data_IF_427288706331
#
_entry.id   IF_427288706331
#
_cell.length_a   1.000
_cell.length_b   1.000
_cell.length_c   1.000
_cell.angle_alpha   90.00
_cell.angle_beta   90.00
_cell.angle_gamma   90.00
#
_symmetry.space_group_name_H-M   'P 1'
#
loop_
_entity.id
_entity.type
_entity.pdbx_description
1 polymer ?
#
# COMPACT_ATOMS: atom_id res chain seq x y z
N UNK A 1 -11.46 4.25 5.73
CA UNK A 1 -12.26 2.86 5.18
C UNK A 1 -13.84 2.09 6.16
N UNK A 2 -13.46 2.11 7.26
CA UNK A 2 -14.79 1.52 7.90
C UNK A 2 -16.00 2.40 7.33
N UNK A 3 -15.76 3.17 6.68
CA UNK A 3 -17.52 3.80 6.22
C UNK A 3 -17.76 3.17 4.78
N UNK A 4 -16.92 2.60 3.84
CA UNK A 4 -17.25 2.21 2.98
C UNK A 4 -17.59 0.92 3.25
N UNK A 5 -17.17 0.04 4.43
CA UNK A 5 -17.34 -1.82 5.20
C UNK A 5 -18.22 -1.88 5.57
N UNK A 6 -19.21 -0.47 6.22
CA UNK A 6 -19.95 -0.61 7.18
C UNK A 6 -21.50 -1.45 6.22
N UNK A 7 -22.59 -1.89 7.76
CA UNK A 7 -23.19 -2.44 6.75
C UNK A 7 -24.32 -1.40 6.40
N UNK A 8 -24.84 0.07 6.64
CA UNK A 8 -25.60 0.75 6.61
C UNK A 8 -24.91 1.17 4.98
N UNK A 9 -23.46 1.63 4.55
CA UNK A 9 -22.84 2.23 3.63
C UNK A 9 -23.35 0.87 2.36
N UNK A 10 -23.52 -0.63 2.59
CA UNK A 10 -23.55 -1.58 1.90
C UNK A 10 -25.31 -1.38 1.46
N UNK A 11 -25.96 -1.20 2.55
CA UNK A 11 -27.79 -1.01 2.16
C UNK A 11 -28.00 0.07 1.06
N UNK A 12 -27.34 1.19 1.01
CA UNK A 12 -27.13 2.47 0.53
C UNK A 12 -26.46 1.97 -0.88
N UNK A 13 -25.46 1.38 -1.16
CA UNK A 13 -24.70 1.17 -2.36
C UNK A 13 -25.81 -0.17 -3.05
N UNK A 14 -26.44 -1.00 -2.06
CA UNK A 14 -27.71 -1.75 -2.88
C UNK A 14 -28.60 -0.82 -3.29
N UNK A 15 -28.86 0.09 -2.58
CA UNK A 15 -30.21 0.97 -2.98
C UNK A 15 -29.76 1.90 -4.66
N UNK A 16 -28.72 1.91 -4.83
CA UNK A 16 -28.54 2.82 -5.59
C UNK A 16 -28.24 2.31 -6.88
N UNK A 17 -27.68 0.38 -6.44
CA UNK A 17 -27.52 0.15 -7.87
C UNK A 17 -28.45 -0.32 -8.22
N UNK A 18 -30.21 -0.59 -7.27
CA UNK A 18 -31.78 -0.59 -7.83
C UNK A 18 -31.90 0.36 -9.00
N UNK A 19 -31.73 1.60 -8.03
CA UNK A 19 -32.42 3.00 -8.77
C UNK A 19 -31.28 3.27 -10.13
N UNK A 20 -30.09 2.88 -10.39
CA UNK A 20 -29.66 2.84 -11.55
C UNK A 20 -30.17 1.76 -12.68
N UNK A 21 -30.47 0.60 -11.79
CA UNK A 21 -31.16 -0.32 -13.00
C UNK A 21 -32.56 -0.19 -13.42
N UNK A 22 -33.51 0.55 -11.79
CA UNK A 22 -34.97 1.13 -12.74
C UNK A 22 -34.44 1.97 -13.32
N UNK A 23 -33.74 3.29 -13.13
CA UNK A 23 -33.75 4.72 -14.06
C UNK A 23 -33.34 3.63 -15.72
N UNK A 24 -31.88 3.08 -15.85
CA UNK A 24 -32.30 2.35 -17.49
C UNK A 24 -32.90 1.29 -17.77
N UNK A 25 -34.25 0.98 -16.89
CA UNK A 25 -35.41 0.22 -17.98
C UNK A 25 -36.39 1.28 -18.12
N UNK A 26 -36.44 2.16 -17.23
CA UNK A 26 -37.49 3.80 -17.49
C UNK A 26 -37.00 4.05 -18.83
N UNK A 27 -35.42 4.44 -18.99
CA UNK A 27 -35.26 5.12 -20.61
C UNK A 27 -35.21 4.03 -21.55
N UNK A 28 -35.38 2.80 -21.38
CA UNK A 28 -35.80 1.76 -22.37
C UNK A 28 -37.05 1.46 -22.54
N UNK A 29 -37.91 2.47 -22.17
CA UNK A 29 -38.84 2.08 -22.41
C UNK A 29 -40.43 1.47 -21.34
N UNK A 30 -39.58 0.69 -20.30
CA UNK A 30 -40.25 -0.08 -19.37
C UNK A 30 -41.22 1.13 -18.10
N UNK A 31 -42.12 0.27 -17.80
CA UNK A 31 -43.35 1.12 -17.20
C UNK A 31 -43.24 1.32 -15.96
N UNK A 32 -42.92 2.75 -15.36
CA UNK A 32 -41.96 2.99 -14.37
C UNK A 32 -42.93 4.83 -14.13
N UNK A 33 -44.13 4.53 -12.94
CA UNK A 33 -45.30 5.51 -12.85
C UNK A 33 -44.38 6.44 -12.41
N UNK A 34 -44.96 8.42 -13.06
CA UNK A 34 -43.99 9.76 -12.50
C UNK A 34 -44.15 9.54 -11.02
N UNK A 35 -42.71 9.98 -10.41
CA UNK A 35 -42.49 10.10 -9.02
C UNK A 35 -42.01 9.02 -8.48
N UNK A 36 -41.92 8.06 -9.09
CA UNK A 36 -41.57 6.69 -8.14
C UNK A 36 -40.28 6.73 -8.03
N UNK A 37 -39.51 7.29 -8.96
CA UNK A 37 -37.96 7.05 -9.10
C UNK A 37 -37.38 8.01 -7.95
N UNK A 38 -38.43 9.20 -7.87
CA UNK A 38 -38.18 10.26 -6.91
C UNK A 38 -38.54 10.52 -5.60
N UNK A 39 -39.44 9.11 -5.20
CA UNK A 39 -39.64 8.86 -4.32
C UNK A 39 -38.91 7.65 -3.16
N UNK A 40 -38.03 7.28 -4.22
CA UNK A 40 -37.32 6.11 -4.05
C UNK A 40 -35.82 7.22 -3.87
N UNK A 41 -35.76 7.90 -4.30
CA UNK A 41 -34.72 8.50 -4.08
C UNK A 41 -34.71 9.58 -2.48
N UNK A 42 -35.89 10.00 -2.11
CA UNK A 42 -36.10 10.70 -1.19
C UNK A 42 -35.47 9.41 0.07
N UNK A 43 -35.84 8.25 0.02
CA UNK A 43 -35.48 7.37 1.25
C UNK A 43 -34.28 6.33 0.95
N UNK A 44 -33.41 7.07 -0.47
CA UNK A 44 -32.47 6.38 -0.27
C UNK A 44 -31.54 6.22 0.96
N UNK A 45 -31.23 6.87 1.89
CA UNK A 45 -30.42 7.41 2.94
C UNK A 45 -31.20 6.58 4.42
N UNK A 46 -32.01 6.95 4.54
CA UNK A 46 -33.11 5.77 5.44
C UNK A 46 -32.72 4.33 6.14
N UNK A 47 -31.71 3.95 6.09
CA UNK A 47 -31.79 2.75 6.38
C UNK A 47 -31.88 2.03 7.67
N UNK A 48 -32.80 1.79 7.67
CA UNK A 48 -33.17 0.81 9.15
C UNK A 48 -33.04 -0.63 9.32
N UNK A 49 -31.94 -0.75 9.55
CA UNK A 49 -30.95 -2.16 9.78
C UNK A 49 -31.71 -3.18 10.80
N UNK A 50 -32.42 -2.91 11.98
CA UNK A 50 -33.66 -3.43 12.74
C UNK A 50 -34.52 -3.81 11.60
N UNK A 51 -35.32 -3.03 11.47
CA UNK A 51 -36.87 -3.59 10.27
C UNK A 51 -36.12 -4.95 9.57
N UNK A 52 -34.82 -4.26 8.80
CA UNK A 52 -34.30 -5.14 7.79
C UNK A 52 -34.02 -7.19 8.88
N UNK A 53 -33.58 -6.42 9.41
CA UNK A 53 -33.32 -8.43 10.41
C UNK A 53 -34.32 -8.52 11.00
N UNK A 54 -35.50 -8.33 11.40
CA UNK A 54 -36.80 -8.60 11.53
C UNK A 54 -37.83 -9.01 10.24
N UNK A 55 -37.34 -8.30 8.98
CA UNK A 55 -38.04 -9.07 7.89
C UNK A 55 -37.53 -10.46 8.05
N UNK A 56 -35.86 -10.38 7.32
CA UNK A 56 -35.27 -11.32 7.41
C UNK A 56 -35.20 -12.51 8.56
N UNK A 57 -35.88 -12.62 9.37
CA UNK A 57 -36.05 -13.42 10.16
C UNK A 57 -37.83 -14.37 9.88
N UNK A 58 -38.18 -13.83 9.12
CA UNK A 58 -39.38 -14.47 9.02
C UNK A 58 -39.11 -14.77 7.33
N UNK A 59 -38.68 -13.57 6.52
CA UNK A 59 -38.31 -14.53 4.81
C UNK A 59 -37.19 -15.55 4.82
N UNK A 60 -36.40 -15.53 5.41
CA UNK A 60 -35.18 -16.42 5.38
C UNK A 60 -34.16 -15.99 4.17
N UNK A 61 -34.32 -15.25 3.64
CA UNK A 61 -33.41 -14.46 2.70
C UNK A 61 -33.02 -12.80 3.05
N UNK A 62 -32.22 -12.49 2.67
CA UNK A 62 -30.90 -11.30 3.33
C UNK A 62 -31.85 -10.34 2.08
N UNK A 63 -31.35 -10.60 0.85
CA UNK A 63 -31.77 -9.40 -0.11
C UNK A 63 -33.68 -9.17 -0.73
N UNK A 64 -34.37 -10.15 0.14
CA UNK A 64 -35.90 -10.21 0.11
C UNK A 64 -36.00 -8.98 0.67
N UNK A 65 -35.74 -9.30 1.76
CA UNK A 65 -36.04 -8.54 3.42
C UNK A 65 -35.25 -6.83 2.67
N UNK A 66 -34.06 -7.28 1.78
CA UNK A 66 -33.92 -5.45 1.73
C UNK A 66 -34.65 -4.71 0.83
N UNK A 67 -34.97 -5.96 -0.32
CA UNK A 67 -36.02 -5.27 -1.08
C UNK A 67 -37.62 -4.89 -0.74
N UNK A 68 -38.06 -4.99 0.65
CA UNK A 68 -39.20 -5.23 1.21
C UNK A 68 -39.30 -3.84 2.41
N UNK A 69 -38.24 -3.76 2.89
CA UNK A 69 -37.84 -2.68 3.50
C UNK A 69 -37.83 -1.26 2.73
N UNK A 70 -37.31 -1.07 1.45
CA UNK A 70 -37.13 -0.04 0.49
C UNK A 70 -37.99 0.68 0.12
N UNK A 71 -39.13 -0.91 -0.47
CA UNK A 71 -40.04 -0.88 -0.79
C UNK A 71 -41.01 -0.26 0.03
N UNK A 72 -41.35 -0.58 0.96
CA UNK A 72 -42.01 0.09 2.51
C UNK A 72 -41.79 1.54 2.40
N UNK A 73 -40.48 1.91 2.52
CA UNK A 73 -40.50 3.37 2.71
C UNK A 73 -40.37 4.23 1.31
N UNK A 74 -40.61 3.68 0.51
CA UNK A 74 -40.92 4.46 -0.85
C UNK A 74 -42.16 4.51 -1.14
N UNK A 75 -42.87 3.14 -0.53
CA UNK A 75 -44.66 3.02 -0.87
C UNK A 75 -44.96 2.46 -2.59
N UNK A 76 -43.55 1.80 -2.68
CA UNK A 76 -43.51 1.34 -4.22
C UNK A 76 -42.87 -0.15 -4.00
N UNK A 77 -43.45 -0.71 -5.26
CA UNK A 77 -42.86 -2.10 -5.77
C UNK A 77 -42.16 -2.27 -7.10
N UNK A 78 -41.27 -1.29 -7.29
CA UNK A 78 -40.77 -1.66 -8.96
C UNK A 78 -39.25 -1.62 -8.88
N UNK A 79 -38.52 -1.73 -8.02
CA UNK A 79 -36.99 -2.07 -8.29
C UNK A 79 -36.84 -4.07 -8.23
N UNK A 80 -35.65 -4.28 -8.42
CA UNK A 80 -35.18 -5.39 -8.57
C UNK A 80 -35.50 -6.91 -9.33
N UNK A 81 -36.42 -5.60 -11.03
CA UNK A 81 -37.17 -6.60 -12.08
C UNK A 81 -36.07 -7.21 -12.90
N UNK A 82 -36.34 -8.25 -13.34
CA UNK A 82 -35.08 -9.33 -13.96
C UNK A 82 -34.04 -9.22 -13.32
N UNK A 83 -33.67 -9.10 -12.14
CA UNK A 83 -32.22 -9.21 -11.51
C UNK A 83 -32.77 -10.94 -10.38
N UNK A 84 -31.25 -10.93 -10.22
CA UNK A 84 -31.41 -12.46 -8.80
C UNK A 84 -30.65 -11.90 -7.86
N UNK A 85 -30.56 -12.34 -6.76
CA UNK A 85 -29.73 -11.60 -6.33
C UNK A 85 -28.33 -11.70 -5.77
N UNK A 86 -27.27 -12.52 -6.64
CA UNK A 86 -26.45 -11.71 -7.15
C UNK A 86 -25.87 -11.01 -8.18
N UNK A 87 -26.88 -10.13 -9.12
CA UNK A 87 -26.80 -9.15 -9.35
C UNK A 87 -26.50 -7.66 -8.57
N UNK A 88 -27.55 -8.28 -7.63
CA UNK A 88 -27.13 -6.84 -6.52
C UNK A 88 -26.04 -7.10 -5.63
N UNK A 89 -25.43 -8.39 -5.19
CA UNK A 89 -24.55 -8.48 -3.99
C UNK A 89 -23.07 -8.14 -4.78
N UNK A 90 -23.26 -9.04 -5.81
CA UNK A 90 -21.17 -8.90 -6.45
C UNK A 90 -21.54 -7.79 -7.29
N UNK A 91 -22.22 -7.04 -7.27
CA UNK A 91 -21.60 -5.78 -8.38
C UNK A 91 -21.42 -4.44 -7.16
N UNK A 92 -22.02 -4.80 -5.52
CA UNK A 92 -22.24 -3.87 -5.08
C UNK A 92 -20.57 -4.22 -4.10
N UNK A 93 -20.73 -5.40 -4.35
CA UNK A 93 -19.11 -5.75 -3.22
C UNK A 93 -18.20 -5.16 -4.59
N UNK A 94 -18.02 -5.20 -5.46
CA UNK A 94 -17.13 -4.34 -6.29
C UNK A 94 -16.89 -3.31 -6.29
N UNK A 95 -18.17 -2.30 -6.00
CA UNK A 95 -18.21 -0.87 -5.75
C UNK A 95 -17.41 -0.51 -4.47
N UNK A 96 -17.73 -1.63 -3.50
CA UNK A 96 -17.21 -0.86 -2.49
C UNK A 96 -15.32 -0.98 -2.48
N UNK A 97 -15.15 -2.87 -3.23
CA UNK A 97 -13.68 -2.75 -3.64
C UNK A 97 -13.08 -1.37 -4.23
N UNK A 98 -13.63 -1.27 -5.03
CA UNK A 98 -13.27 -0.06 -6.24
C UNK A 98 -12.74 1.13 -5.14
N UNK A 99 -13.52 1.47 -4.37
CA UNK A 99 -14.01 2.52 -3.76
C UNK A 99 -12.91 2.98 -2.92
N UNK A 100 -12.64 1.79 -1.99
CA UNK A 100 -11.24 1.13 -1.05
C UNK A 100 -10.37 1.24 -1.62
N UNK A 101 -10.16 0.69 -2.80
CA UNK A 101 -9.01 1.11 -3.84
C UNK A 101 -8.82 2.35 -4.09
N UNK A 102 -9.60 3.58 -4.50
CA UNK A 102 -9.45 4.68 -4.46
C UNK A 102 -8.91 5.61 -3.26
N UNK A 103 -9.61 5.37 -2.15
CA UNK A 103 -9.44 5.45 -0.81
C UNK A 103 -7.56 5.33 -0.54
N UNK A 104 -7.09 3.96 -1.03
CA UNK A 104 -5.75 3.18 -0.90
C UNK A 104 -4.98 4.17 -2.09
N UNK A 105 -5.10 4.64 -3.16
CA UNK A 105 -4.14 5.02 -3.95
C UNK A 105 -4.43 6.64 -3.98
N UNK A 106 -5.36 7.13 -2.87
CA UNK A 106 -5.14 8.94 -1.86
C UNK A 106 -3.78 8.87 -0.60
N UNK A 107 -4.16 7.68 -0.07
CA UNK A 107 -3.25 7.55 1.07
C UNK A 107 -1.67 6.91 0.74
N UNK A 108 -1.77 5.79 -0.52
CA UNK A 108 -0.02 5.57 -0.96
C UNK A 108 0.36 6.91 -1.86
N UNK A 109 -0.49 7.34 -2.22
CA UNK A 109 0.12 9.18 -3.05
C UNK A 109 0.82 9.76 -1.99
N UNK A 110 -0.06 9.90 -0.89
CA UNK A 110 0.73 11.04 -0.03
C UNK A 110 1.44 10.42 0.94
N UNK A 111 1.68 8.97 1.13
CA UNK A 111 2.46 8.07 1.62
C UNK A 111 4.05 8.55 0.74
N UNK A 112 4.01 8.67 -0.80
CA UNK A 112 4.88 8.68 -1.65
C UNK A 112 5.44 10.39 -1.71
N UNK A 113 4.36 11.11 -1.37
CA UNK A 113 4.66 12.46 -1.37
C UNK A 113 5.76 13.06 0.02
N UNK A 114 5.19 12.06 0.90
CA UNK A 114 6.34 12.34 2.45
C UNK A 114 7.57 11.41 2.18
N UNK A 115 7.80 10.82 1.57
CA UNK A 115 9.17 10.04 1.24
C UNK A 115 10.09 10.92 0.47
N UNK A 116 9.44 11.21 -0.32
CA UNK A 116 10.10 12.30 -1.51
C UNK A 116 10.43 13.69 -0.42
N UNK A 117 9.51 14.38 0.47
CA UNK A 117 10.26 15.33 1.26
C UNK A 117 11.23 14.99 2.03
N UNK A 118 10.91 13.63 3.19
CA UNK A 118 12.49 12.99 3.90
C UNK A 118 13.18 12.92 3.11
N UNK A 119 13.16 12.41 1.69
CA UNK A 119 14.47 11.49 0.84
C UNK A 119 15.00 13.54 0.95
N UNK A 120 14.33 14.27 0.38
CA UNK A 120 14.96 15.65 0.43
C UNK A 120 15.58 16.25 1.23
N UNK A 121 15.13 16.23 2.67
CA UNK A 121 15.67 16.87 3.60
C UNK A 121 16.83 16.17 4.21
N UNK A 122 16.69 14.75 4.21
CA UNK A 122 18.24 14.19 4.58
C UNK A 122 19.06 13.93 3.37
N UNK A 123 19.05 14.48 2.36
CA UNK A 123 19.76 14.12 1.21
C UNK A 123 21.52 13.85 1.48
N UNK A 124 21.68 15.37 2.36
CA UNK A 124 23.08 15.22 2.13
C UNK A 124 23.91 14.77 3.91
N UNK A 125 22.92 13.82 4.70
CA UNK A 125 23.19 13.46 5.94
C UNK A 125 23.49 12.18 5.93
N UNK A 126 25.12 11.85 5.64
CA UNK A 126 25.81 10.96 5.30
C UNK A 126 25.41 10.16 6.18
N UNK A 127 25.09 8.12 6.43
CA UNK A 127 25.26 7.51 7.59
C UNK A 127 25.83 6.08 7.09
N UNK A 128 26.53 5.37 7.64
CA UNK A 128 26.69 3.98 7.31
C UNK A 128 26.07 3.43 6.72
N UNK A 129 26.25 2.69 5.50
CA UNK A 129 25.77 1.88 4.67
C UNK A 129 25.82 0.17 4.97
N UNK A 130 24.79 -0.37 5.59
CA UNK A 130 24.89 -1.58 5.99
C UNK A 130 24.42 -2.39 4.46
N UNK A 131 25.08 -3.87 4.13
CA UNK A 131 24.62 -4.38 3.48
C UNK A 131 24.69 -6.33 4.84
N UNK A 132 23.77 -7.14 4.02
CA UNK A 132 23.83 -8.12 5.51
C UNK A 132 23.98 -8.11 7.09
N UNK A 133 23.45 -6.40 7.43
CA UNK A 133 23.34 -5.92 8.57
C UNK A 133 24.65 -5.51 9.01
N UNK A 134 26.03 -5.73 7.88
CA UNK A 134 27.31 -5.11 8.73
C UNK A 134 27.25 -3.57 7.64
N UNK A 135 28.27 -3.40 8.40
CA UNK A 135 28.95 -1.83 7.86
C UNK A 135 29.89 -1.77 6.69
N UNK A 136 29.38 -1.53 5.12
CA UNK A 136 29.76 -1.83 4.12
C UNK A 136 30.14 -0.37 3.49
N UNK A 137 29.60 0.67 3.39
CA UNK A 137 29.74 1.64 2.29
C UNK A 137 28.83 3.09 2.74
N UNK A 138 29.39 4.28 2.46
CA UNK A 138 28.89 5.43 3.26
C UNK A 138 27.55 5.32 1.99
N UNK A 139 26.45 5.78 2.32
CA UNK A 139 25.25 6.27 1.92
C UNK A 139 24.74 7.32 2.48
N UNK A 140 23.57 8.00 2.04
CA UNK A 140 22.55 8.96 2.62
C UNK A 140 20.90 8.38 3.49
N UNK A 141 20.77 9.06 3.96
CA UNK A 141 20.05 9.07 4.89
C UNK A 141 18.70 8.88 3.93
N UNK A 142 18.64 10.24 3.41
CA UNK A 142 17.58 10.59 1.71
C UNK A 142 17.58 9.34 0.66
N UNK A 143 18.52 9.35 0.62
CA UNK A 143 18.79 7.97 -0.32
C UNK A 143 18.11 6.87 0.05
N UNK A 144 18.07 6.45 1.48
CA UNK A 144 16.99 5.14 2.19
C UNK A 144 15.39 5.73 1.80
N UNK A 145 15.55 6.75 2.35
CA UNK A 145 14.03 7.22 2.08
C UNK A 145 13.44 7.09 0.39
N UNK A 146 14.39 7.46 -0.72
CA UNK A 146 14.21 7.12 -2.40
C UNK A 146 14.37 6.12 -2.86
N UNK A 147 15.05 4.84 -1.98
CA UNK A 147 14.83 3.50 -2.19
C UNK A 147 13.81 2.89 -1.71
N UNK A 148 13.21 3.24 -1.32
CA UNK A 148 11.94 2.70 0.22
C UNK A 148 10.46 3.29 -0.96
N UNK A 149 10.98 4.47 -2.01
CA UNK A 149 10.08 5.10 -2.91
C UNK A 149 9.79 4.33 -3.95
N UNK A 150 11.02 4.20 -4.40
CA UNK A 150 10.86 3.59 -5.57
C UNK A 150 10.45 2.19 -5.80
N UNK A 151 10.51 1.38 -4.45
CA UNK A 151 10.27 0.18 -4.25
C UNK A 151 8.24 0.45 -4.28
N UNK A 152 7.81 1.25 -3.52
CA UNK A 152 6.63 2.06 -3.07
C UNK A 152 5.89 2.20 -4.89
N UNK A 153 6.82 2.95 -5.25
CA UNK A 153 5.95 3.43 -6.79
C UNK A 153 5.96 2.38 -7.73
N UNK A 154 6.45 1.47 -7.47
CA UNK A 154 6.51 0.06 -8.53
C UNK A 154 4.99 -0.54 -8.27
N UNK A 155 4.89 -0.52 -6.72
CA UNK A 155 3.52 -1.37 -6.36
C UNK A 155 2.22 0.05 -6.10
N UNK A 156 2.65 1.01 -6.30
CA UNK A 156 1.48 2.37 -6.58
C UNK A 156 1.11 1.82 -7.84
N UNK A 157 1.46 2.09 -8.72
CA UNK A 157 2.02 1.99 -10.17
C UNK A 157 0.66 0.53 -10.65
N UNK A 158 0.75 -0.55 -9.78
CA UNK A 158 0.19 -1.70 -10.25
C UNK A 158 -1.25 -1.62 -9.64
N UNK A 159 -1.53 -1.04 -8.78
CA UNK A 159 -2.49 -0.46 -7.97
C UNK A 159 -3.59 0.17 -8.58
N UNK A 160 -2.80 1.55 -9.23
CA UNK A 160 -3.61 2.48 -10.30
C UNK A 160 -4.15 1.64 -11.69
N UNK A 161 -3.17 0.55 -12.10
CA UNK A 161 -3.62 -0.06 -13.34
C UNK A 161 -4.88 -0.88 -12.63
N UNK A 162 -4.98 -1.84 -11.43
CA UNK A 162 -6.01 -2.72 -11.17
C UNK A 162 -7.02 -1.69 -10.77
N UNK A 163 -7.14 -0.29 -9.72
CA UNK A 163 -8.49 0.80 -10.34
C UNK A 163 -8.80 0.94 -11.65
N UNK A 164 -7.92 1.48 -12.37
CA UNK A 164 -8.03 1.49 -14.13
C UNK A 164 -9.09 0.70 -14.88
N UNK A 165 -8.56 -0.74 -14.79
CA UNK A 165 -9.29 -1.67 -15.17
C UNK A 165 -10.14 -2.53 -14.72
N UNK A 166 -10.73 -1.91 -13.11
CA UNK A 166 -11.49 -3.25 -12.36
C UNK A 166 -13.06 -3.23 -12.86
N UNK A 167 -13.19 -4.15 -13.32
CA UNK A 167 -14.53 -4.69 -14.03
C UNK A 167 -15.79 -4.43 -13.38
N UNK A 168 -16.92 -4.18 -13.72
CA UNK A 168 -18.31 -4.59 -13.04
C UNK A 168 -18.92 -5.59 -13.98
N UNK A 169 -18.96 -6.72 -12.87
CA UNK A 169 -20.02 -8.08 -13.39
C UNK A 169 -20.67 -7.69 -14.15
N UNK A 170 -22.00 -6.72 -13.84
CA UNK A 170 -22.85 -6.43 -14.92
C UNK A 170 -24.15 -7.32 -14.03
N UNK A 171 -25.46 -6.97 -14.90
CA UNK A 171 -26.64 -7.30 -14.28
C UNK A 171 -26.89 -9.04 -15.44
N UNK A 172 -26.49 -10.06 -15.19
CA UNK A 172 -26.31 -11.23 -15.67
C UNK A 172 -28.07 -12.16 -15.41
N UNK A 173 -28.18 -12.14 -14.65
CA UNK A 173 -29.23 -13.39 -13.65
C UNK A 173 -28.75 -14.08 -13.16
N UNK A 174 -29.35 -15.36 -12.84
CA UNK A 174 -29.04 -16.85 -12.33
C UNK A 174 -27.89 -17.76 -12.93
N UNK A 175 -27.60 -17.34 -14.23
CA UNK A 175 -26.79 -18.76 -14.93
C UNK A 175 -26.15 -18.01 -16.23
N UNK A 176 -26.32 -16.28 -16.19
CA UNK A 176 -25.56 -15.34 -17.11
C UNK A 176 -25.99 -14.97 -18.02
N UNK A 177 -27.09 -15.95 -18.76
CA UNK A 177 -27.90 -16.06 -19.92
C UNK A 177 -28.96 -14.74 -20.40
N UNK A 178 -28.63 -13.76 -19.09
CA UNK A 178 -29.60 -12.52 -19.07
C UNK A 178 -31.15 -13.01 -19.51
N UNK A 179 -31.23 -13.93 -19.33
CA UNK A 179 -32.25 -14.32 -20.32
C UNK A 179 -34.17 -13.60 -20.24
N UNK A 180 -34.27 -13.36 -18.36
CA UNK A 180 -35.35 -12.47 -18.06
C UNK A 180 -35.42 -11.28 -18.45
N UNK A 181 -34.10 -10.89 -19.00
CA UNK A 181 -33.78 -9.19 -18.83
C UNK A 181 -34.29 -9.12 -20.66
N UNK A 182 -33.89 -10.10 -21.46
CA UNK A 182 -34.21 -10.60 -23.04
C UNK A 182 -35.94 -10.17 -23.11
N UNK A 183 -36.03 -10.80 -22.07
CA UNK A 183 -37.63 -11.11 -22.06
C UNK A 183 -38.28 -9.86 -21.75
N UNK A 184 -37.81 -9.23 -20.77
CA UNK A 184 -38.93 -8.02 -19.85
C UNK A 184 -38.63 -6.82 -20.99
N UNK A 185 -37.54 -6.88 -21.81
CA UNK A 185 -36.75 -5.59 -22.32
C UNK A 185 -37.17 -5.66 -23.58
N UNK A 186 -37.73 -6.83 -24.07
CA UNK A 186 -37.41 -7.38 -25.72
C UNK A 186 -37.19 -7.68 -26.57
N UNK A 187 -35.56 -7.46 -26.37
CA UNK A 187 -34.44 -7.34 -26.98
C UNK A 187 -32.86 -8.32 -26.50
N UNK A 188 -32.09 -8.53 -26.97
CA UNK A 188 -30.84 -8.42 -26.59
C UNK A 188 -29.94 -6.99 -26.83
N UNK A 189 -30.48 -6.68 -27.87
CA UNK A 189 -29.65 -5.11 -27.65
C UNK A 189 -30.08 -4.22 -26.69
N UNK A 190 -31.65 -4.57 -26.05
CA UNK A 190 -31.87 -3.42 -24.94
C UNK A 190 -31.16 -3.85 -23.32
N UNK A 191 -30.91 -4.78 -23.62
CA UNK A 191 -30.19 -5.51 -22.40
C UNK A 191 -28.82 -5.33 -22.75
N UNK A 192 -27.93 -4.85 -23.54
CA UNK A 192 -26.47 -3.84 -23.72
C UNK A 192 -26.87 -3.07 -23.31
N UNK A 193 -27.59 -2.11 -23.61
CA UNK A 193 -28.50 -0.77 -23.22
C UNK A 193 -28.03 -0.34 -22.21
N UNK A 194 -28.97 -1.50 -21.26
CA UNK A 194 -29.17 -1.58 -20.12
C UNK A 194 -27.95 -1.67 -18.95
N UNK A 195 -26.98 -2.91 -19.49
CA UNK A 195 -25.74 -2.80 -18.59
C UNK A 195 -24.95 -1.68 -18.82
N UNK A 196 -24.79 -0.74 -20.36
CA UNK A 196 -23.68 0.14 -20.67
C UNK A 196 -24.76 1.44 -19.81
N UNK A 197 -25.86 1.81 -19.26
CA UNK A 197 -26.42 2.80 -18.82
C UNK A 197 -26.13 2.74 -17.26
N UNK A 198 -26.00 1.17 -16.92
CA UNK A 198 -25.96 0.96 -15.56
C UNK A 198 -24.41 1.17 -14.98
N UNK A 199 -23.34 0.30 -16.05
CA UNK A 199 -22.12 0.41 -15.81
C UNK A 199 -21.31 2.02 -15.79
N UNK A 200 -22.25 2.98 -16.74
CA UNK A 200 -21.81 4.29 -16.79
C UNK A 200 -22.43 4.82 -15.36
N UNK A 201 -23.31 4.86 -14.94
CA UNK A 201 -23.97 5.09 -13.56
C UNK A 201 -23.59 4.82 -12.48
N UNK A 202 -22.92 3.66 -12.46
CA UNK A 202 -21.69 3.38 -11.51
C UNK A 202 -20.67 3.79 -11.58
N UNK A 203 -20.32 3.99 -12.93
CA UNK A 203 -18.97 5.07 -13.25
C UNK A 203 -17.75 3.82 -12.91
N UNK A 204 -18.32 2.34 -13.76
CA UNK A 204 -17.04 2.35 -14.51
C UNK A 204 -16.52 1.93 -15.67
N UNK A 205 -15.34 1.72 -16.12
CA UNK A 205 -15.40 1.96 -17.79
C UNK A 205 -15.61 0.39 -18.51
N UNK A 206 -15.67 -0.62 -17.56
CA UNK A 206 -16.53 -1.46 -18.61
C UNK A 206 -17.28 -2.68 -17.70
N UNK A 207 -17.90 -3.84 -18.43
CA UNK A 207 -18.43 -4.94 -17.31
C UNK A 207 -17.69 -6.12 -18.23
N UNK A 208 -18.28 -7.07 -17.38
CA UNK A 208 -17.79 -8.80 -17.96
C UNK A 208 -19.06 -9.05 -18.50
N UNK A 209 -18.42 -9.31 -20.09
CA UNK A 209 -19.34 -10.29 -21.17
C UNK A 209 -19.75 -11.59 -20.76
N UNK A 210 -19.01 -12.38 -20.36
CA UNK A 210 -19.68 -13.92 -20.21
C UNK A 210 -19.05 -14.40 -18.87
N UNK A 211 -19.83 -14.14 -18.08
CA UNK A 211 -19.81 -14.70 -16.14
C UNK A 211 -21.24 -15.30 -16.22
N UNK A 212 -20.93 -16.13 -15.29
CA UNK A 212 -22.04 -17.10 -14.49
C UNK A 212 -22.92 -16.48 -13.39
N UNK A 213 -23.26 -16.72 -11.77
CA UNK A 213 -23.95 -15.64 -11.00
C UNK A 213 -22.88 -15.03 -10.33
N UNK A 214 -21.62 -15.70 -10.38
CA UNK A 214 -20.31 -14.90 -9.51
C UNK A 214 -19.80 -14.43 -10.72
N UNK A 215 -18.84 -13.32 -10.58
CA UNK A 215 -17.26 -12.84 -10.93
C UNK A 215 -16.13 -13.62 -10.54
N UNK A 216 -14.78 -13.76 -11.33
CA UNK A 216 -14.39 -14.76 -11.57
C UNK A 216 -13.12 -14.23 -10.35
N UNK A 217 -13.32 -14.83 -8.98
CA UNK A 217 -12.55 -14.83 -7.96
C UNK A 217 -11.10 -14.44 -8.02
N UNK A 218 -10.43 -14.80 -9.15
CA UNK A 218 -8.85 -14.19 -9.50
C UNK A 218 -8.98 -12.49 -9.36
N UNK A 219 -10.15 -11.63 -9.72
CA UNK A 219 -10.01 -10.53 -9.48
C UNK A 219 -9.95 -9.90 -7.72
N UNK A 220 -10.87 -10.96 -7.16
CA UNK A 220 -10.18 -10.71 -5.80
C UNK A 220 -8.67 -10.80 -5.30
N UNK A 221 -8.16 -11.94 -5.86
CA UNK A 221 -6.83 -12.45 -5.51
C UNK A 221 -5.74 -11.48 -6.40
N UNK A 222 -6.28 -10.60 -7.32
CA UNK A 222 -5.89 -9.47 -7.81
C UNK A 222 -5.42 -8.55 -7.09
N UNK A 223 -6.74 -8.07 -6.60
CA UNK A 223 -6.70 -6.94 -5.66
C UNK A 223 -5.87 -7.12 -4.65
N UNK A 224 -6.42 -8.21 -3.91
CA UNK A 224 -5.27 -8.72 -1.82
C UNK A 224 -3.94 -8.50 -2.30
N UNK A 225 -3.32 -9.31 -3.81
CA UNK A 225 -1.88 -9.43 -3.77
C UNK A 225 -1.44 -7.82 -4.05
N UNK A 226 -2.05 -6.59 -4.93
CA UNK A 226 -1.79 -5.44 -4.99
C UNK A 226 -1.71 -4.70 -3.91
N UNK A 227 -2.68 -5.06 -2.86
CA UNK A 227 -2.77 -4.86 -1.46
C UNK A 227 -0.93 -5.35 -0.76
N UNK A 228 -0.86 -6.67 -0.57
CA UNK A 228 0.61 -6.99 -0.42
C UNK A 228 1.73 -5.89 -0.93
N UNK A 229 2.04 -6.15 -2.23
CA UNK A 229 2.80 -5.64 -2.95
C UNK A 229 3.28 -4.16 -2.29
N UNK A 230 1.61 -3.38 -1.98
CA UNK A 230 1.80 -1.72 -1.86
C UNK A 230 2.29 -1.54 -0.31
N UNK A 231 2.49 -2.80 0.94
CA UNK A 231 2.32 -3.16 2.28
C UNK A 231 4.22 -3.04 1.91
N UNK A 232 4.81 -3.57 1.27
CA UNK A 232 6.37 -4.31 1.08
C UNK A 232 7.32 -2.82 1.26
N UNK A 233 6.83 -1.84 0.86
CA UNK A 233 8.12 -1.24 1.18
C UNK A 233 8.04 0.04 2.41
N UNK A 234 6.29 0.18 3.07
CA UNK A 234 6.73 0.39 4.34
C UNK A 234 7.11 -0.56 5.41
N UNK A 235 6.62 -2.06 5.16
CA UNK A 235 7.90 -2.95 6.13
C UNK A 235 9.32 -2.92 6.09
N UNK A 236 9.68 -2.92 5.01
CA UNK A 236 11.36 -2.62 4.69
C UNK A 236 11.58 -1.38 4.94
N UNK A 237 11.01 -0.43 5.17
CA UNK A 237 11.34 0.93 5.71
C UNK A 237 11.51 0.88 7.49
N UNK A 238 10.39 0.46 8.02
CA UNK A 238 9.88 0.34 8.87
C UNK A 238 11.02 -0.61 9.80
N UNK A 239 11.32 -2.56 9.24
CA UNK A 239 12.46 -2.93 9.68
C UNK A 239 14.12 -2.16 9.94
N UNK A 240 14.15 -1.27 8.89
CA UNK A 240 15.51 -0.48 8.42
C UNK A 240 15.69 0.50 9.64
N UNK A 241 14.77 1.68 9.91
CA UNK A 241 14.37 2.01 10.65
C UNK A 241 14.18 1.43 12.10
N UNK A 242 13.54 0.36 12.61
CA UNK A 242 13.49 -0.29 13.75
C UNK A 242 15.19 -0.10 14.04
N UNK A 243 16.09 -0.90 13.05
CA UNK A 243 17.59 -1.85 13.19
C UNK A 243 18.11 -0.45 13.28
N UNK A 244 18.36 1.28 12.97
CA UNK A 244 18.55 2.60 13.03
C UNK A 244 18.65 2.89 14.45
N UNK A 245 17.18 2.79 14.84
CA UNK A 245 17.06 3.22 16.24
C UNK A 245 17.79 2.41 17.47
N UNK A 246 17.90 0.86 16.80
CA UNK A 246 18.40 0.11 18.00
C UNK A 246 20.22 0.73 18.35
N UNK A 247 20.32 1.62 17.31
CA UNK A 247 21.64 2.11 17.42
C UNK A 247 21.38 3.26 17.74
N UNK A 248 20.61 4.38 18.16
CA UNK A 248 20.03 5.42 19.03
C UNK A 248 20.34 6.48 17.59
N UNK A 249 20.17 6.07 16.08
CA UNK A 249 20.25 7.17 15.41
C UNK A 249 19.33 7.50 14.46
N UNK A 250 17.50 7.38 15.24
CA UNK A 250 16.33 8.07 14.70
C UNK A 250 15.43 7.49 15.40
N UNK A 251 14.70 8.29 15.50
CA UNK A 251 13.49 7.89 16.07
C UNK A 251 11.90 8.00 15.29
N UNK A 252 10.51 7.27 15.33
CA UNK A 252 9.39 7.59 14.54
C UNK A 252 8.79 8.17 15.13
N UNK A 253 9.56 9.36 16.17
CA UNK A 253 8.64 10.47 16.35
C UNK A 253 8.42 9.96 18.03
N UNK A 254 8.77 11.29 18.91
CA UNK A 254 8.04 10.79 20.51
C UNK A 254 7.78 12.02 21.02
N UNK A 255 6.67 12.06 21.04
CA UNK A 255 5.45 13.58 21.74
C UNK A 255 6.23 13.90 23.11
N UNK A 256 5.74 14.77 23.47
CA UNK A 256 5.65 15.27 25.01
C UNK A 256 4.77 14.95 25.46
N UNK A 257 5.17 13.98 26.60
CA UNK A 257 4.60 13.68 27.64
C UNK A 257 4.11 11.54 27.13
N UNK A 258 4.21 11.35 26.14
CA UNK A 258 4.46 9.95 25.24
C UNK A 258 5.23 9.08 26.64
N UNK A 259 4.58 7.67 27.13
CA UNK A 259 5.50 6.69 27.41
C UNK A 259 5.64 5.75 26.37
N UNK A 260 7.17 5.80 26.19
CA UNK A 260 7.58 4.76 25.49
C UNK A 260 7.67 2.87 26.21
N UNK A 261 8.17 3.26 27.27
CA UNK A 261 7.68 2.36 28.36
C UNK A 261 7.38 2.32 29.35
N UNK A 262 6.19 1.19 30.57
CA UNK A 262 6.14 1.37 31.41
C UNK A 262 6.85 0.96 32.57
N UNK A 263 7.69 0.42 32.23
CA UNK A 263 9.12 -0.22 33.02
C UNK A 263 10.60 1.00 32.91
N UNK A 264 10.61 1.63 31.81
CA UNK A 264 11.72 1.57 31.73
C UNK A 264 11.74 3.51 30.49
N UNK A 265 11.67 4.62 31.63
CA UNK A 265 10.92 5.71 30.99
C UNK A 265 11.60 6.35 29.67
N UNK A 266 13.62 6.25 29.60
CA UNK A 266 13.77 6.47 28.70
C UNK A 266 13.99 5.66 27.61
N UNK A 267 13.40 4.40 27.19
CA UNK A 267 13.34 3.40 26.28
C UNK A 267 12.21 4.05 25.47
N UNK A 268 12.50 4.77 24.11
CA UNK A 268 12.13 5.23 22.89
C UNK A 268 11.93 4.03 21.99
N UNK A 269 10.42 3.24 22.14
CA UNK A 269 10.30 1.80 21.49
C UNK A 269 9.24 2.06 20.37
N UNK A 270 9.94 2.20 19.41
CA UNK A 270 9.70 1.98 17.39
C UNK A 270 8.27 0.86 16.98
N UNK A 271 7.30 1.55 18.18
CA UNK A 271 5.71 0.66 18.33
C UNK A 271 4.94 0.81 16.86
N UNK A 272 4.85 2.13 16.01
CA UNK A 272 4.34 2.32 14.98
C UNK A 272 5.58 1.21 13.68
N UNK A 273 6.50 1.23 13.73
CA UNK A 273 7.37 0.55 12.94
C UNK A 273 7.40 -0.89 12.97
N UNK A 274 6.85 -1.72 14.46
CA UNK A 274 6.35 -2.60 14.69
C UNK A 274 4.82 -3.08 14.27
N UNK A 275 3.88 -2.38 14.20
CA UNK A 275 2.40 -2.13 13.94
C UNK A 275 2.37 -2.66 12.49
N UNK A 276 3.30 -1.45 11.79
CA UNK A 276 3.57 -1.66 10.14
C UNK A 276 4.02 -2.98 9.76
N UNK A 277 4.98 -3.89 10.43
CA UNK A 277 5.31 -5.07 10.60
C UNK A 277 4.29 -6.03 10.24
N UNK A 278 3.65 -6.15 11.76
CA UNK A 278 2.36 -6.87 12.20
C UNK A 278 1.44 -6.50 10.65
N UNK A 279 0.98 -5.58 10.80
CA UNK A 279 -0.08 -5.34 9.55
C UNK A 279 0.03 -6.34 7.54
N UNK A 280 1.56 -6.08 7.64
CA UNK A 280 2.36 -6.46 6.67
C UNK A 280 1.42 -7.75 6.52
N UNK A 281 2.18 -8.73 7.37
CA UNK A 281 1.81 -9.84 7.68
C UNK A 281 0.41 -10.62 7.92
N UNK A 282 -0.55 -9.84 8.75
CA UNK A 282 -1.89 -10.14 8.56
C UNK A 282 -2.34 -9.97 7.06
N UNK A 283 -1.88 -8.97 5.91
CA UNK A 283 -2.35 -9.09 4.72
C UNK A 283 -1.92 -10.00 3.90
N UNK A 284 -0.39 -10.77 4.06
CA UNK A 284 -0.42 -11.91 3.54
C UNK A 284 -1.24 -13.44 4.19
N UNK A 285 -1.93 -13.33 5.11
CA UNK A 285 -2.90 -14.22 5.56
C UNK A 285 -4.49 -14.25 4.71
N UNK A 286 -4.42 -12.88 4.69
CA UNK A 286 -5.76 -12.76 3.85
C UNK A 286 -5.41 -13.14 2.32
N UNK A 287 -4.42 -12.86 1.73
CA UNK A 287 -3.88 -13.43 0.28
C UNK A 287 -3.72 -14.51 0.42
N UNK A 288 -3.64 -15.35 1.34
CA UNK A 288 -3.73 -16.91 1.18
C UNK A 288 -5.10 -17.51 0.96
N UNK A 289 -5.95 -16.65 1.83
CA UNK A 289 -7.16 -17.00 1.59
C UNK A 289 -7.99 -16.36 0.33
N UNK A 290 -7.74 -15.75 -0.17
CA UNK A 290 -8.29 -15.20 -1.86
C UNK A 290 -7.34 -16.72 -2.35
N UNK A 291 -5.99 -17.07 -2.22
CA UNK A 291 -5.70 -17.60 -3.17
C UNK A 291 -6.33 -18.74 -3.49
N UNK A 292 -7.14 -19.44 -1.96
CA UNK A 292 -7.45 -21.01 -2.08
C UNK A 292 -9.08 -20.82 -3.14
N UNK A 293 -9.42 -19.41 -3.83
CA UNK A 293 -10.64 -19.15 -4.03
C UNK A 293 -10.32 -19.54 -5.57
N UNK A 294 -9.29 -18.68 -6.01
CA UNK A 294 -8.84 -19.11 -7.35
C UNK A 294 -9.03 -20.31 -8.51
N UNK A 295 -10.06 -20.49 -9.04
CA UNK A 295 -10.07 -21.45 -9.72
C UNK A 295 -10.75 -22.76 -8.90
N UNK A 296 -11.68 -22.00 -7.96
CA UNK A 296 -12.64 -22.81 -7.07
C UNK A 296 -14.14 -22.49 -7.77
N UNK A 297 -14.37 -22.41 -8.98
CA UNK A 297 -15.84 -22.38 -9.45
C UNK A 297 -16.10 -23.35 -9.64
N UNK A 298 -17.25 -23.62 -10.10
CA UNK A 298 -17.89 -24.88 -10.73
C UNK A 298 -19.27 -24.55 -11.43
N UNK A 299 -19.83 -25.07 -12.33
CA UNK A 299 -21.08 -24.95 -13.22
C UNK A 299 -21.15 -23.30 -13.36
N UNK A 300 -22.38 -22.76 -13.62
CA UNK A 300 -22.45 -21.19 -13.16
C UNK A 300 -22.39 -20.12 -12.19
N UNK A 301 -22.17 -21.01 -10.92
CA UNK A 301 -21.86 -20.50 -9.49
C UNK A 301 -22.03 -21.37 -8.91
N UNK A 302 -20.83 -21.16 -7.41
CA UNK A 302 -21.16 -21.39 -6.82
C UNK A 302 -20.63 -20.31 -5.39
N UNK A 303 -21.51 -20.37 -4.11
CA UNK A 303 -20.97 -19.54 -3.86
C UNK A 303 -21.07 -19.88 -1.96
N UNK A 304 -20.17 -21.12 -1.77
CA UNK A 304 -18.88 -21.55 -0.45
C UNK A 304 -17.92 -20.12 -0.34
N UNK A 305 -17.45 -19.66 -1.12
CA UNK A 305 -16.37 -18.37 -1.66
C UNK A 305 -17.07 -17.57 -0.77
N UNK A 306 -18.09 -16.98 -0.61
CA UNK A 306 -18.80 -16.06 -0.02
C UNK A 306 -18.43 -15.66 1.19
N UNK A 307 -18.07 -17.28 1.99
CA UNK A 307 -17.70 -17.11 3.47
C UNK A 307 -16.20 -16.90 3.83
N UNK A 308 -15.41 -17.15 3.05
CA UNK A 308 -14.35 -16.68 2.69
C UNK A 308 -13.70 -14.81 2.80
N UNK A 309 -14.58 -14.63 1.20
CA UNK A 309 -14.35 -13.31 1.15
C UNK A 309 -15.12 -12.28 2.35
N UNK A 310 -16.20 -12.56 2.80
CA UNK A 310 -17.08 -11.67 4.07
C UNK A 310 -15.69 -11.35 5.26
N UNK A 311 -14.63 -12.11 5.52
CA UNK A 311 -13.87 -12.02 5.89
C UNK A 311 -12.56 -11.28 5.36
N UNK A 312 -11.75 -11.93 4.31
CA UNK A 312 -10.76 -11.91 3.72
C UNK A 312 -10.66 -10.25 2.90
N UNK A 313 -12.08 -9.67 2.32
CA UNK A 313 -11.82 -8.47 1.39
C UNK A 313 -11.99 -7.45 2.59
N UNK A 314 -12.91 -7.17 3.57
CA UNK A 314 -12.78 -5.98 4.09
C UNK A 314 -12.00 -5.59 5.47
N UNK A 315 -11.10 -7.06 5.52
CA UNK A 315 -10.22 -6.78 6.33
C UNK A 315 -8.70 -6.67 6.33
N UNK A 316 -8.97 -7.08 4.82
CA UNK A 316 -7.60 -6.89 3.88
C UNK A 316 -7.49 -4.79 3.85
N UNK A 317 -8.46 -5.10 3.35
CA UNK A 317 -8.68 -3.01 3.35
C UNK A 317 -8.30 -2.65 4.45
N UNK A 318 -9.01 -3.31 5.55
CA UNK A 318 -8.85 -2.23 6.36
C UNK A 318 -7.41 -2.63 7.27
N UNK A 319 -6.60 -3.70 7.10
CA UNK A 319 -4.90 -3.85 7.30
C UNK A 319 -4.28 -2.87 6.73
N UNK A 320 -4.56 -2.50 5.33
CA UNK A 320 -3.58 -1.89 4.54
C UNK A 320 -4.41 -0.42 5.15
N UNK A 321 -5.40 0.41 5.17
CA UNK A 321 -5.52 1.38 5.76
C UNK A 321 -4.80 1.92 6.85
N UNK A 322 -4.92 0.95 7.95
CA UNK A 322 -4.34 1.00 9.17
C UNK A 322 -2.89 0.80 8.96
N UNK A 323 -2.23 0.02 7.94
CA UNK A 323 -0.68 0.06 7.73
C UNK A 323 0.03 1.29 6.82
N UNK A 324 -0.94 1.93 6.40
CA UNK A 324 -0.64 3.32 5.34
C UNK A 324 -0.89 4.77 6.68
N UNK A 325 -2.00 4.67 7.23
CA UNK A 325 -2.18 5.43 8.28
C UNK A 325 -0.97 5.84 9.42
N UNK A 326 -0.27 4.21 9.81
CA UNK A 326 0.51 4.36 10.60
C UNK A 326 2.11 5.10 10.29
N UNK A 327 2.05 4.46 8.91
CA UNK A 327 3.33 5.15 7.73
C UNK A 327 2.94 6.47 7.77
N UNK A 328 2.46 7.04 7.34
CA UNK A 328 1.71 8.82 7.28
C UNK A 328 2.40 9.20 8.38
N UNK A 329 2.09 8.46 9.24
CA UNK A 329 2.36 8.89 10.96
C UNK A 329 3.87 9.34 11.05
N UNK A 330 4.90 7.79 11.11
CA UNK A 330 5.69 7.34 11.01
C UNK A 330 6.75 8.60 9.81
N UNK A 331 6.03 8.96 8.54
CA UNK A 331 6.98 9.90 7.92
C UNK A 331 6.90 11.04 8.27
N UNK A 332 6.22 11.72 8.70
CA UNK A 332 5.48 12.98 9.45
C UNK A 332 6.45 13.39 10.65
N UNK A 333 6.70 12.56 12.25
CA UNK A 333 6.91 12.59 12.57
C UNK A 333 8.52 11.95 12.83
N UNK A 334 9.17 12.07 11.89
CA UNK A 334 10.11 11.06 11.93
C UNK A 334 11.35 11.98 12.13
N UNK A 335 12.16 11.76 12.63
CA UNK A 335 13.40 12.28 13.06
C UNK A 335 15.10 11.65 13.09
N UNK A 336 15.75 12.15 13.15
CA UNK A 336 17.51 11.54 12.98
C UNK A 336 18.31 12.52 14.17
N UNK A 337 19.19 11.75 14.92
CA UNK A 337 20.10 12.26 15.85
C UNK A 337 21.59 12.57 15.18
N UNK A 338 21.87 13.83 14.35
CA UNK A 338 22.74 14.23 13.84
C UNK A 338 24.65 13.82 14.32
N UNK A 339 24.25 13.85 15.68
CA UNK A 339 25.44 13.70 16.56
C UNK A 339 25.81 12.09 16.35
N UNK A 340 25.03 11.47 16.32
CA UNK A 340 24.82 9.96 17.14
C UNK A 340 25.60 9.62 15.58
N UNK A 341 24.57 9.78 14.53
CA UNK A 341 25.05 9.38 13.03
C UNK A 341 26.72 9.94 12.50
N UNK A 342 27.17 10.94 13.22
CA UNK A 342 28.66 11.23 13.01
C UNK A 342 29.66 10.54 13.62
N UNK A 343 29.39 10.26 15.03
CA UNK A 343 30.05 9.27 16.06
C UNK A 343 29.85 7.91 15.13
N UNK A 344 28.79 7.36 14.81
CA UNK A 344 29.10 6.13 14.27
C UNK A 344 29.52 6.01 12.65
N UNK A 345 29.69 7.21 12.17
CA UNK A 345 30.17 7.38 11.21
C UNK A 345 31.44 7.01 10.88
N UNK A 346 32.09 8.34 11.47
CA UNK A 346 33.39 8.40 11.94
C UNK A 346 33.97 6.95 12.51
N UNK A 347 33.53 6.23 13.31
CA UNK A 347 33.95 5.20 13.88
C UNK A 347 34.36 4.13 13.07
N UNK A 348 33.20 3.60 11.43
CA UNK A 348 33.46 2.76 10.60
C UNK A 348 33.90 3.56 9.25
N UNK A 349 34.14 4.99 9.00
CA UNK A 349 34.75 5.52 7.99
C UNK A 349 36.04 4.91 7.08
N UNK A 350 36.88 4.50 8.39
CA UNK A 350 38.12 4.02 7.46
C UNK A 350 37.76 3.13 6.68
N UNK A 351 37.14 1.88 7.04
CA UNK A 351 36.70 0.60 6.61
C UNK A 351 35.46 0.63 5.31
N UNK A 352 35.03 1.60 5.68
CA UNK A 352 33.93 2.37 4.58
C UNK A 352 34.21 2.68 3.23
N UNK A 353 35.70 2.88 3.23
CA UNK A 353 35.95 3.34 2.31
C UNK A 353 37.31 2.81 1.47
N UNK A 354 37.30 1.40 2.34
CA UNK A 354 38.61 0.55 1.68
C UNK A 354 38.58 0.45 -0.13
N UNK A 355 37.14 0.20 -0.46
CA UNK A 355 36.91 0.78 -2.08
C UNK A 355 37.29 1.81 -2.40
N UNK A 356 37.26 2.55 -1.91
CA UNK A 356 38.07 4.35 -2.60
C UNK A 356 39.35 3.96 -2.57
N UNK A 357 39.98 3.83 -1.11
CA UNK A 357 41.47 3.28 -1.10
C UNK A 357 41.48 2.34 -2.38
N UNK A 358 41.58 1.30 -2.56
CA UNK A 358 42.15 0.77 -3.26
C UNK A 358 41.91 1.20 -5.06
N UNK A 359 40.75 1.66 -5.37
CA UNK A 359 40.84 2.60 -6.48
C UNK A 359 42.21 3.73 -6.45
N UNK A 360 42.26 4.32 -5.55
CA UNK A 360 43.55 5.27 -5.14
C UNK A 360 44.71 4.79 -5.47
N UNK A 361 44.78 3.24 -4.96
CA UNK A 361 46.26 2.90 -5.08
C UNK A 361 46.23 2.34 -6.48
N UNK A 362 45.66 1.99 -6.75
CA UNK A 362 45.53 1.26 -8.63
C UNK A 362 46.13 2.13 -9.21
N UNK A 363 45.35 3.70 -9.21
CA UNK A 363 45.34 5.04 -9.76
C UNK A 363 47.16 5.35 -9.29
N UNK A 364 47.43 5.01 -8.36
CA UNK A 364 48.97 5.19 -8.41
C UNK A 364 49.82 3.91 -8.94
N UNK A 365 49.41 3.49 -9.21
CA UNK A 365 50.10 2.45 -10.53
C UNK A 365 50.56 1.06 -9.54
N UNK A 366 49.48 0.78 -8.31
CA UNK A 366 49.56 -0.81 -7.63
C UNK A 366 48.76 -1.42 -8.51
N UNK A 367 49.15 -2.82 -8.78
CA UNK A 367 48.32 -3.97 -9.25
C UNK A 367 47.14 -3.83 -7.94
N UNK A 368 45.89 -4.21 -9.29
CA UNK A 368 44.31 -3.90 -8.12
C UNK A 368 44.79 -5.67 -7.12
N UNK A 369 44.87 -6.74 -7.51
CA UNK A 369 44.93 -7.94 -6.56
C UNK A 369 46.11 -7.97 -5.42
N UNK A 370 47.20 -6.93 -5.75
CA UNK A 370 48.33 -6.67 -4.75
C UNK A 370 47.40 -6.00 -3.88
N UNK A 371 47.07 -4.78 -4.07
CA UNK A 371 46.51 -3.80 -3.35
C UNK A 371 45.48 -3.89 -2.75
N UNK A 372 44.53 -5.28 -2.90
CA UNK A 372 43.33 -5.55 -2.22
C UNK A 372 43.99 -6.45 -1.52
N UNK A 373 45.34 -7.53 -1.27
CA UNK A 373 45.93 -8.17 0.22
C UNK A 373 46.27 -7.24 0.76
N UNK A 374 47.17 -6.50 0.53
CA UNK A 374 47.86 -5.69 1.18
C UNK A 374 46.64 -4.92 2.19
N UNK A 375 45.80 -3.72 1.53
CA UNK A 375 44.45 -3.56 2.35
C UNK A 375 43.64 -4.28 2.93
N UNK A 376 43.45 -5.46 2.43
CA UNK A 376 42.84 -6.17 3.06
C UNK A 376 43.61 -7.01 4.76
N UNK A 377 45.13 -7.37 4.09
CA UNK A 377 45.67 -7.36 5.67
C UNK A 377 45.64 -6.69 6.97
N UNK A 378 46.06 -5.00 6.98
CA UNK A 378 45.78 -4.12 7.45
C UNK A 378 44.48 -4.14 7.85
N UNK A 379 43.45 -4.05 6.86
CA UNK A 379 41.93 -3.65 7.80
C UNK A 379 41.50 -4.78 8.68
N UNK A 380 42.03 -6.27 8.23
CA UNK A 380 41.07 -7.00 9.19
C UNK A 380 42.24 -7.15 10.57
N UNK A 381 43.34 -6.59 10.41
CA UNK A 381 44.54 -6.42 11.66
C UNK A 381 43.68 -5.17 12.33
N UNK A 382 43.16 -4.26 11.65
CA UNK A 382 42.78 -3.14 12.56
C UNK A 382 41.59 -3.33 13.19
N UNK A 383 40.03 -4.13 12.40
CA UNK A 383 39.30 -4.42 12.82
C UNK A 383 39.07 -5.39 14.07
N UNK A 384 40.27 -6.39 13.98
CA UNK A 384 40.26 -7.24 15.21
C UNK A 384 40.96 -6.87 16.41
N UNK A 385 41.83 -5.67 16.39
CA UNK A 385 42.28 -4.92 17.24
C UNK A 385 40.97 -3.92 17.97
N UNK A 386 40.42 -3.33 17.29
CA UNK A 386 38.99 -2.49 17.70
C UNK A 386 38.28 -3.72 18.67
N UNK A 387 37.85 -4.90 17.97
CA UNK A 387 37.33 -5.63 18.79
C UNK A 387 37.93 -5.90 20.34
N UNK A 388 38.88 -6.17 20.20
CA UNK A 388 39.64 -6.52 21.24
C UNK A 388 40.23 -5.55 22.20
N UNK A 389 40.16 -4.22 22.02
CA UNK A 389 40.75 -3.56 22.65
C UNK A 389 39.54 -2.48 23.17
N UNK A 390 39.26 -2.08 23.70
CA UNK A 390 38.18 -1.60 24.36
C UNK A 390 38.11 -0.04 24.22
N UNK A 391 40.10 0.51 24.23
CA UNK A 391 39.28 2.04 23.44
C UNK A 391 40.17 2.70 22.79
N UNK A 392 40.35 1.83 21.72
CA UNK A 392 41.25 1.98 20.46
C UNK A 392 40.55 2.98 19.13
N UNK A 393 41.15 3.69 18.67
CA UNK A 393 41.30 4.53 17.50
C UNK A 393 41.28 3.40 16.57
N UNK A 394 40.44 3.73 15.65
CA UNK A 394 40.73 3.57 14.07
C UNK A 394 42.19 3.48 13.79
N UNK A 395 42.86 2.90 13.63
CA UNK A 395 44.37 2.93 13.12
C UNK A 395 44.74 2.48 11.58
N UNK A 396 43.41 1.93 10.61
CA UNK A 396 43.71 1.02 9.77
C UNK A 396 44.28 2.32 8.58
N UNK A 397 43.65 3.46 8.74
CA UNK A 397 44.56 4.39 7.73
C UNK A 397 46.28 5.00 8.26
N UNK A 398 46.63 4.77 9.16
CA UNK A 398 47.69 5.33 9.53
C UNK A 398 48.81 3.73 8.92
N UNK A 399 48.08 2.00 9.27
CA UNK A 399 49.03 1.12 8.82
C UNK A 399 49.02 1.50 7.55
N UNK A 400 47.84 1.79 6.53
CA UNK A 400 48.15 2.02 5.15
C UNK A 400 49.02 3.01 4.78
N UNK A 401 49.54 4.04 5.63
CA UNK A 401 50.01 5.01 5.16
C UNK A 401 52.37 4.74 5.71
N UNK A 402 51.92 3.91 6.29
CA UNK A 402 53.18 3.21 7.10
C UNK A 402 53.63 2.30 6.10
N UNK A 403 52.48 1.35 5.22
CA UNK A 403 52.68 0.40 4.19
C UNK A 403 54.19 0.84 2.82
N UNK A 404 55.26 0.19 2.83
CA UNK A 404 56.21 1.09 2.14
C UNK A 404 55.54 0.54 0.86
N UNK A 405 54.94 -0.60 0.63
CA UNK A 405 54.11 -1.20 -0.90
C UNK A 405 52.98 -0.79 -1.16
N UNK A 406 52.44 0.66 -0.38
CA UNK A 406 51.15 1.01 -0.95
C UNK A 406 51.85 2.71 -1.25
N UNK A 407 51.42 3.03 -2.20
CA UNK A 407 52.04 4.43 -2.63
C UNK A 407 50.75 5.27 -2.49
N UNK A 408 50.54 5.69 -1.25
CA UNK A 408 49.52 6.18 -0.78
C UNK A 408 50.06 7.06 0.67
N UNK A 409 50.08 8.61 0.46
CA UNK A 409 50.87 9.27 1.77
C UNK A 409 49.19 8.97 2.70
N UNK A 410 49.62 9.57 3.49
CA UNK A 410 48.51 9.61 4.94
C UNK A 410 47.22 10.82 4.19
N UNK A 411 47.38 11.87 3.66
CA UNK A 411 47.07 13.13 2.89
C UNK A 411 46.09 12.63 2.04
N UNK A 412 46.69 11.65 1.34
CA UNK A 412 45.84 11.46 0.14
C UNK A 412 44.83 10.32 0.71
N UNK A 413 45.05 9.19 1.34
CA UNK A 413 44.39 8.15 2.22
C UNK A 413 43.23 9.57 2.68
N UNK A 414 43.40 10.32 3.67
CA UNK A 414 42.62 11.44 3.69
C UNK A 414 41.73 11.54 3.01
N UNK A 415 42.23 12.40 2.13
CA UNK A 415 40.95 12.80 0.82
C UNK A 415 40.43 11.79 -0.19
N UNK A 416 41.11 10.41 -0.16
CA UNK A 416 39.97 9.13 -0.04
C UNK A 416 38.76 9.07 0.42
N UNK A 417 38.96 9.28 1.85
CA UNK A 417 37.74 9.11 3.24
C UNK A 417 36.96 10.01 2.88
N UNK A 418 37.00 11.44 2.28
CA UNK A 418 35.90 12.37 2.24
C UNK A 418 34.83 11.83 2.01
N UNK A 419 33.59 12.23 2.67
CA UNK A 419 32.59 12.14 2.77
C UNK A 419 31.67 12.96 1.98
N UNK A 420 32.24 14.00 1.16
CA UNK A 420 31.61 15.03 0.39
C UNK A 420 30.99 14.99 -0.70
N UNK A 421 31.49 13.69 -1.11
CA UNK A 421 30.86 12.66 -2.72
C UNK A 421 30.60 11.59 -2.21
N UNK A 422 29.51 11.36 -2.77
CA UNK A 422 29.00 10.13 -2.19
C UNK A 422 27.71 9.37 -3.11
N UNK A 423 28.70 9.01 -4.51
CA UNK A 423 28.51 8.70 -5.93
C UNK A 423 27.65 9.90 -6.46
N UNK A 424 26.28 9.36 -7.04
CA UNK A 424 25.05 9.38 -7.27
C UNK A 424 23.74 9.73 -7.24
N UNK A 425 24.47 9.83 -5.75
CA UNK A 425 22.68 9.70 -4.55
C UNK A 425 22.15 11.31 -4.91
N UNK A 426 22.49 12.40 -4.96
CA UNK A 426 21.55 13.18 -5.27
C UNK A 426 20.86 13.18 -6.63
N UNK A 427 21.74 12.67 -7.66
CA UNK A 427 20.47 12.20 -9.06
C UNK A 427 19.71 11.39 -8.91
N UNK A 428 19.53 10.30 -8.04
CA UNK A 428 19.36 9.13 -8.07
C UNK A 428 18.00 9.28 -7.05
N UNK A 429 17.89 10.17 -5.83
CA UNK A 429 17.43 11.37 -5.70
C UNK A 429 16.16 12.32 -6.25
N UNK A 430 16.61 12.53 -7.25
CA UNK A 430 16.33 13.55 -7.82
C UNK A 430 15.35 13.17 -8.76
N UNK A 431 15.60 12.20 -9.27
CA UNK A 431 15.13 11.31 -10.33
C UNK A 431 13.87 10.56 -9.87
N UNK A 432 13.89 9.67 -8.73
CA UNK A 432 12.08 9.68 -7.76
C UNK A 432 11.53 10.24 -7.44
N UNK A 433 11.94 11.91 -7.16
CA UNK A 433 11.36 12.51 -6.80
C UNK A 433 10.60 13.43 -8.33
N UNK A 434 11.08 13.26 -9.19
CA UNK A 434 10.55 13.76 -10.19
C UNK A 434 9.17 12.95 -10.89
N UNK A 435 9.74 11.38 -10.84
CA UNK A 435 8.40 10.37 -10.96
C UNK A 435 6.87 10.23 -9.93
N UNK A 436 7.42 10.89 -8.30
CA UNK A 436 5.96 11.34 -7.40
C UNK A 436 5.81 12.78 -7.84
N UNK A 437 6.33 13.54 -8.29
CA UNK A 437 5.73 14.57 -8.35
C UNK A 437 4.67 14.42 -9.71
N UNK A 438 4.81 13.87 -10.48
CA UNK A 438 3.72 13.24 -11.60
C UNK A 438 2.57 12.58 -10.91
N UNK A 439 2.81 11.60 -9.91
CA UNK A 439 1.86 10.96 -9.13
C UNK A 439 1.08 11.61 -8.59
N UNK A 440 1.45 12.97 -7.94
CA UNK A 440 0.85 13.64 -6.95
C UNK A 440 -0.17 14.48 -7.87
N UNK A 441 0.57 15.02 -9.25
CA UNK A 441 -0.32 15.71 -10.20
C UNK A 441 -1.68 15.06 -10.91
N UNK A 442 -1.59 13.41 -10.65
CA UNK A 442 -2.88 12.68 -11.42
C UNK A 442 -3.19 12.34 -9.84
N UNK A 443 -2.95 12.51 -8.75
CA UNK A 443 -3.82 12.30 -7.45
C UNK A 443 -3.69 13.50 -6.44
N UNK A 444 -4.26 14.80 -7.24
CA UNK A 444 -4.10 16.10 -6.71
C UNK A 444 -4.94 15.79 -4.34
N UNK A 445 -6.06 15.19 -4.06
CA UNK A 445 -6.09 14.68 -3.10
C UNK A 445 -5.70 14.25 -2.15
N UNK A 446 -4.29 14.01 -2.30
CA UNK A 446 -3.07 13.24 -1.64
C UNK A 446 -2.36 14.52 -0.91
N UNK A 447 -2.75 15.69 -1.63
CA UNK A 447 -1.53 17.01 -0.76
C UNK A 447 -1.95 17.34 0.19
N UNK A 448 -3.86 16.93 0.43
CA UNK A 448 -4.25 17.28 1.53
C UNK A 448 -4.79 16.19 2.50
N UNK A 449 -4.51 15.49 2.25
CA UNK A 449 -4.67 14.21 2.79
C UNK A 449 -3.65 14.20 4.50
N UNK A 450 -4.35 14.11 5.50
CA UNK A 450 -3.55 13.97 6.43
C UNK A 450 -4.10 12.63 7.31
N UNK A 451 -3.24 11.68 7.82
CA UNK A 451 -3.30 10.63 9.07
C UNK A 451 -4.18 10.64 9.37
N UNK A 452 -5.17 9.56 10.16
CA UNK A 452 -6.28 9.80 11.55
C UNK A 452 -5.43 9.47 12.40
N UNK A 453 -5.61 10.25 13.88
CA UNK A 453 -4.65 10.17 14.85
C UNK A 453 -5.05 8.43 15.28
N UNK A 454 -3.76 7.41 15.21
CA UNK A 454 -3.84 6.18 15.75
C UNK A 454 -3.60 6.24 17.22
N UNK A 455 -4.54 5.40 18.08
CA UNK A 455 -4.00 5.29 19.38
C UNK A 455 -2.89 4.10 19.74
#
# INVERSE_FOLDING_TARGET
MVKIWNAENKIILERKLWLAVLQAQKDLGQQVPDGVIEDYIKVLDQVDLDSIHDRERIVKHDVKARIEEFCSLAGHEHIHKGMTSRDLTENVEQLQIRQALELICCQAAAALRLLSENATTYSETAVTGRTHNVAAQVTTLGKRFASAAEEMLHAFTNIEQIVANYPLRGIKGPVGTQQDLVDLLGGSEQVELLEEKVRDHLGFTHTLDSVGQVYPRSLDFNVVSGLVQLSSAPANLAKTLRLMAGHDLVTEGFQEGQVGSSAMPHKMNMRSCERISGLSHVLQGYLTMVTSLVGDQWNEGDVSCSVVRRVALPDAFLAIDGLLQTFLSVLEDFGAYPKVIERELNHYLPFLSTTRILTAATQAGMGREEAHEAIKAHAVSAALDLRNNNEGENTLLQRIADDPEIPLSFDELKSAIATSDIGRTDRQIKAVNQVIQQVIERHPESKSYNPQTII
#
